data_IF_573147907009
#
_entry.id   IF_573147907009
#
_cell.length_a   1.000
_cell.length_b   1.000
_cell.length_c   1.000
_cell.angle_alpha   90.00
_cell.angle_beta   90.00
_cell.angle_gamma   90.00
#
_symmetry.space_group_name_H-M   'P 1'
#
loop_
_entity.id
_entity.type
_entity.pdbx_description
1 polymer ?
#
# COMPACT_ATOMS: atom_id res chain seq x y z
N UNK A 1 -30.18 16.78 -34.07
CA UNK A 1 -29.36 15.74 -33.49
C UNK A 1 -28.06 16.36 -32.37
N UNK A 2 -28.17 16.45 -30.51
CA UNK A 2 -27.40 17.70 -30.58
C UNK A 2 -25.43 17.02 -30.60
N UNK A 3 -25.09 17.90 -30.27
CA UNK A 3 -23.25 18.30 -30.61
C UNK A 3 -22.58 17.47 -29.79
N UNK A 4 -23.85 16.94 -28.54
CA UNK A 4 -23.08 16.05 -27.72
C UNK A 4 -23.14 14.45 -28.25
N UNK A 5 -23.89 14.56 -28.65
CA UNK A 5 -24.33 12.97 -29.00
C UNK A 5 -23.13 12.39 -29.90
N UNK A 6 -22.33 13.38 -30.80
CA UNK A 6 -21.41 13.42 -32.05
C UNK A 6 -20.05 13.50 -31.02
N UNK A 7 -19.93 13.76 -30.21
CA UNK A 7 -18.76 13.88 -28.97
C UNK A 7 -18.43 12.50 -28.64
N UNK A 8 -20.15 11.71 -28.02
CA UNK A 8 -19.80 10.83 -27.64
C UNK A 8 -19.74 9.61 -28.24
N UNK A 9 -20.04 9.83 -29.25
CA UNK A 9 -20.30 8.84 -30.67
C UNK A 9 -18.48 8.75 -31.19
N UNK A 10 -17.35 10.14 -31.12
CA UNK A 10 -16.39 10.22 -31.56
C UNK A 10 -15.55 9.36 -30.63
N UNK A 11 -15.94 9.32 -29.22
CA UNK A 11 -15.36 9.24 -27.55
C UNK A 11 -15.37 7.59 -27.49
N UNK A 12 -16.44 6.92 -28.31
CA UNK A 12 -16.61 5.74 -27.92
C UNK A 12 -15.91 4.93 -29.36
N UNK A 13 -15.91 4.87 -30.44
CA UNK A 13 -14.84 4.92 -31.76
C UNK A 13 -13.89 4.87 -31.30
N UNK A 14 -13.23 5.95 -30.31
CA UNK A 14 -12.02 6.10 -29.66
C UNK A 14 -11.04 4.73 -28.88
N UNK A 15 -12.27 4.75 -28.32
CA UNK A 15 -11.83 3.84 -26.94
C UNK A 15 -12.62 2.13 -27.76
N UNK A 16 -13.21 1.95 -28.62
CA UNK A 16 -13.56 0.82 -29.23
C UNK A 16 -12.10 0.81 -30.29
N UNK A 17 -11.75 1.24 -30.79
CA UNK A 17 -10.04 1.40 -31.31
C UNK A 17 -9.28 0.32 -30.39
N UNK A 18 -9.41 1.00 -29.10
CA UNK A 18 -8.04 0.83 -28.25
C UNK A 18 -8.35 -0.50 -27.77
N UNK A 19 -9.67 -1.61 -27.53
CA UNK A 19 -9.40 -2.79 -27.61
C UNK A 19 -9.89 -3.24 -26.34
N UNK A 20 -9.81 -1.85 -25.11
CA UNK A 20 -9.30 -1.93 -23.68
C UNK A 20 -10.82 -2.73 -22.99
N UNK A 21 -12.26 -2.36 -23.73
CA UNK A 21 -13.31 -2.71 -22.96
C UNK A 21 -14.38 -3.39 -23.81
N UNK A 22 -14.94 -4.57 -22.82
CA UNK A 22 -15.92 -4.98 -23.37
C UNK A 22 -17.48 -4.29 -24.26
N UNK A 23 -17.91 -4.68 -24.77
CA UNK A 23 -19.19 -3.52 -25.49
C UNK A 23 -20.05 -3.23 -24.30
N UNK A 24 -20.34 -4.48 -23.25
CA UNK A 24 -21.38 -3.68 -22.41
C UNK A 24 -20.44 -3.14 -21.50
N UNK A 25 -19.47 -2.82 -20.90
CA UNK A 25 -18.67 -1.87 -20.24
C UNK A 25 -19.07 -0.18 -21.07
N UNK A 26 -18.77 -0.32 -22.31
CA UNK A 26 -18.65 0.55 -22.98
C UNK A 26 -19.92 1.36 -23.46
N UNK A 27 -21.28 0.37 -23.34
CA UNK A 27 -22.64 1.10 -23.31
C UNK A 27 -22.41 1.31 -21.81
N UNK A 28 -22.33 0.86 -20.69
CA UNK A 28 -22.52 1.47 -19.04
C UNK A 28 -21.51 2.86 -18.87
N UNK A 29 -20.54 2.93 -19.72
CA UNK A 29 -19.84 4.15 -19.58
C UNK A 29 -20.95 5.16 -20.04
N UNK A 30 -21.72 4.91 -21.78
CA UNK A 30 -22.19 5.91 -22.33
C UNK A 30 -23.38 6.16 -21.40
N UNK A 31 -24.11 5.54 -20.94
CA UNK A 31 -25.09 5.99 -20.41
C UNK A 31 -25.13 6.34 -19.18
N UNK A 32 -23.58 6.26 -18.41
CA UNK A 32 -23.04 7.24 -17.25
C UNK A 32 -22.89 8.76 -17.76
N UNK A 33 -21.88 9.14 -18.81
CA UNK A 33 -21.84 9.98 -19.46
C UNK A 33 -22.93 11.05 -20.17
N UNK A 34 -23.97 10.42 -20.68
CA UNK A 34 -25.14 10.68 -20.88
C UNK A 34 -26.64 11.30 -19.52
N UNK A 35 -26.01 10.61 -18.39
CA UNK A 35 -26.76 10.59 -17.30
C UNK A 35 -26.68 11.90 -16.71
N UNK A 36 -24.64 12.22 -17.06
CA UNK A 36 -24.34 13.57 -15.91
C UNK A 36 -24.27 14.64 -17.38
N UNK A 37 -24.70 14.37 -18.69
CA UNK A 37 -24.88 15.78 -19.14
C UNK A 37 -26.13 16.00 -19.31
N UNK A 38 -27.15 14.85 -19.07
CA UNK A 38 -28.64 15.39 -18.90
C UNK A 38 -28.90 16.04 -17.26
N UNK A 39 -28.27 15.66 -16.08
CA UNK A 39 -27.75 16.61 -15.02
C UNK A 39 -27.63 17.71 -14.88
N UNK A 40 -26.50 17.79 -15.94
CA UNK A 40 -25.83 18.89 -15.92
C UNK A 40 -26.98 20.03 -16.56
N UNK A 41 -27.48 19.89 -17.73
CA UNK A 41 -28.39 20.21 -18.87
C UNK A 41 -29.55 21.17 -17.79
N UNK A 42 -29.92 20.30 -16.64
CA UNK A 42 -30.89 20.36 -16.11
C UNK A 42 -30.69 21.42 -14.63
N UNK A 43 -29.12 21.42 -14.35
CA UNK A 43 -28.54 22.22 -13.64
C UNK A 43 -28.69 23.92 -14.35
N UNK A 44 -27.86 23.57 -15.56
CA UNK A 44 -27.81 24.76 -15.90
C UNK A 44 -28.90 25.77 -16.65
N UNK A 45 -30.30 24.70 -16.82
CA UNK A 45 -31.70 25.38 -17.09
C UNK A 45 -32.34 26.53 -15.88
N UNK A 46 -31.73 26.25 -14.65
CA UNK A 46 -31.93 26.20 -13.61
C UNK A 46 -30.95 28.01 -13.34
N UNK A 47 -30.22 27.99 -13.80
CA UNK A 47 -29.15 29.09 -13.67
C UNK A 47 -28.92 30.08 -14.85
N UNK A 48 -29.45 31.10 -14.64
CA UNK A 48 -29.39 32.55 -15.75
C UNK A 48 -27.79 33.17 -16.17
N UNK A 49 -27.14 32.37 -15.55
CA UNK A 49 -25.38 32.92 -15.86
C UNK A 49 -24.41 31.90 -16.36
N UNK A 50 -25.04 31.20 -17.07
CA UNK A 50 -24.10 29.82 -17.78
C UNK A 50 -22.59 30.99 -18.42
N UNK A 51 -22.62 31.86 -18.80
CA UNK A 51 -21.26 32.62 -19.45
C UNK A 51 -20.46 32.66 -18.06
N UNK A 52 -20.83 32.99 -17.08
CA UNK A 52 -19.67 33.52 -15.90
C UNK A 52 -19.37 32.51 -15.42
N UNK A 53 -20.02 31.07 -15.30
CA UNK A 53 -19.62 29.93 -14.86
C UNK A 53 -18.72 28.93 -15.61
N UNK A 54 -18.81 29.40 -17.27
CA UNK A 54 -17.78 28.50 -17.98
C UNK A 54 -16.54 29.66 -18.33
N UNK A 55 -16.73 30.62 -17.78
CA UNK A 55 -15.39 30.99 -17.96
C UNK A 55 -15.08 31.40 -16.96
N UNK A 56 -15.34 30.79 -15.45
CA UNK A 56 -14.53 30.79 -14.26
C UNK A 56 -13.73 29.28 -14.63
N UNK A 57 -14.50 28.12 -14.79
CA UNK A 57 -14.41 26.61 -15.34
C UNK A 57 -13.38 26.67 -16.65
N UNK A 58 -13.27 27.69 -17.67
CA UNK A 58 -12.07 27.48 -18.43
C UNK A 58 -10.89 28.67 -18.03
N UNK A 59 -11.02 29.40 -16.92
CA UNK A 59 -10.09 30.15 -16.12
C UNK A 59 -9.21 29.29 -14.64
N UNK A 60 -10.02 27.80 -14.53
CA UNK A 60 -9.65 27.09 -13.40
C UNK A 60 -8.87 25.84 -13.96
N UNK A 61 -9.61 25.17 -15.39
CA UNK A 61 -8.77 24.47 -16.07
C UNK A 61 -8.05 24.61 -17.59
N UNK A 62 -7.78 26.24 -17.54
CA UNK A 62 -7.22 26.78 -18.42
C UNK A 62 -5.40 26.69 -17.86
N UNK A 63 -5.40 26.95 -17.16
CA UNK A 63 -3.93 26.64 -16.39
C UNK A 63 -3.28 25.41 -16.19
N UNK A 64 -3.26 24.36 -17.11
CA UNK A 64 -2.69 23.06 -16.76
C UNK A 64 -2.06 22.64 -15.47
N UNK A 65 -0.68 23.83 -15.32
CA UNK A 65 0.15 23.89 -14.31
C UNK A 65 -0.28 23.95 -13.01
N UNK A 66 -1.49 24.67 -12.44
CA UNK A 66 -2.07 24.97 -11.61
C UNK A 66 -2.83 23.83 -11.26
N UNK A 67 -4.00 22.95 -12.62
CA UNK A 67 -4.54 22.06 -12.21
C UNK A 67 -3.65 20.73 -12.02
N UNK A 68 -2.07 20.50 -12.72
CA UNK A 68 -1.05 19.43 -12.30
C UNK A 68 -0.55 19.95 -10.77
N UNK A 69 -0.67 20.68 -10.31
CA UNK A 69 0.14 21.62 -9.02
C UNK A 69 -1.36 21.43 -8.15
N UNK A 70 -2.11 21.01 -8.20
CA UNK A 70 -3.47 20.56 -7.35
C UNK A 70 -3.52 19.19 -6.98
N UNK A 71 -3.42 18.39 -8.31
CA UNK A 71 -2.88 16.90 -8.75
C UNK A 71 -2.07 16.92 -7.74
N UNK A 72 -0.69 17.10 -8.12
CA UNK A 72 0.43 17.46 -7.95
C UNK A 72 0.87 17.03 -6.29
N UNK A 73 -0.01 18.23 -5.65
CA UNK A 73 -0.50 18.24 -4.13
C UNK A 73 -1.22 16.64 -3.43
N UNK A 74 -1.90 16.29 -4.51
CA UNK A 74 -2.57 14.97 -3.81
C UNK A 74 -1.78 13.41 -4.36
N UNK A 75 -0.43 13.63 -5.29
CA UNK A 75 0.15 12.83 -5.85
C UNK A 75 1.23 12.02 -5.23
N UNK A 76 1.91 11.97 -4.31
CA UNK A 76 2.18 10.97 -3.64
C UNK A 76 1.53 10.31 -2.15
N UNK A 77 0.84 9.50 -2.66
CA UNK A 77 -0.40 9.07 -1.97
C UNK A 77 0.83 7.93 -0.47
N UNK A 78 0.19 8.94 0.67
CA UNK A 78 1.43 8.52 2.04
C UNK A 78 1.94 7.29 1.89
N UNK A 79 0.86 5.81 1.85
CA UNK A 79 1.50 4.49 1.33
C UNK A 79 2.35 4.10 0.70
N UNK A 80 3.16 4.88 -0.50
CA UNK A 80 4.04 4.88 -1.52
C UNK A 80 5.09 5.07 -0.40
N UNK A 81 5.51 5.82 0.07
CA UNK A 81 6.52 6.51 1.29
C UNK A 81 6.57 5.40 2.06
N UNK A 82 5.51 4.88 2.46
CA UNK A 82 5.71 3.46 4.25
C UNK A 82 5.93 2.54 3.12
N UNK A 83 5.49 2.12 1.97
CA UNK A 83 6.33 0.53 1.28
C UNK A 83 7.55 1.18 1.01
N UNK A 84 8.26 2.12 0.34
CA UNK A 84 9.60 2.32 0.08
C UNK A 84 10.06 2.36 1.09
N UNK A 85 9.82 2.81 2.22
CA UNK A 85 10.70 2.94 3.99
C UNK A 85 10.92 1.40 4.14
N UNK A 86 9.66 1.00 4.03
CA UNK A 86 9.75 -0.71 4.58
C UNK A 86 10.41 -1.72 3.89
N UNK A 87 10.48 -1.57 1.94
CA UNK A 87 11.45 -2.10 1.17
C UNK A 87 13.04 -1.77 1.51
N UNK A 88 13.21 -0.72 2.22
CA UNK A 88 14.73 -0.03 2.35
C UNK A 88 15.09 -0.89 3.74
N UNK A 89 14.55 -1.18 4.79
CA UNK A 89 13.76 -1.57 6.11
C UNK A 89 14.47 -3.62 5.72
N UNK A 90 13.88 -3.82 4.58
CA UNK A 90 14.02 -5.17 4.51
C UNK A 90 15.35 -5.41 3.96
N UNK A 91 15.60 -4.69 2.98
CA UNK A 91 16.95 -5.17 2.16
C UNK A 91 18.28 -4.69 3.85
N UNK A 92 17.94 -3.62 3.95
CA UNK A 92 18.60 -3.86 5.25
C UNK A 92 18.77 -4.82 6.17
N UNK A 93 17.85 -5.67 6.24
CA UNK A 93 17.81 -6.59 7.33
C UNK A 93 18.60 -7.60 6.27
N UNK A 94 18.76 -7.92 5.57
CA UNK A 94 19.44 -8.58 4.56
C UNK A 94 20.86 -8.81 4.73
N UNK A 95 21.46 -7.20 4.68
CA UNK A 95 22.57 -6.78 4.90
C UNK A 95 23.11 -6.67 5.86
N UNK A 96 22.31 -6.60 7.03
CA UNK A 96 22.24 -7.00 8.97
C UNK A 96 22.91 -8.49 9.27
N UNK A 97 23.88 -8.62 9.47
CA UNK A 97 24.81 -10.13 9.59
C UNK A 97 23.99 -10.71 10.91
N UNK A 98 23.48 -10.08 11.54
CA UNK A 98 22.79 -10.08 12.92
C UNK A 98 21.55 -11.05 13.06
N UNK A 99 21.16 -11.50 11.95
CA UNK A 99 20.12 -12.30 11.76
C UNK A 99 20.45 -13.51 13.30
N UNK A 100 20.43 -13.29 14.07
CA UNK A 100 21.07 -14.31 15.57
C UNK A 100 21.82 -13.65 17.00
N UNK A 101 20.93 -13.79 17.67
CA UNK A 101 21.70 -13.90 19.46
C UNK A 101 22.79 -12.68 19.19
N UNK A 102 22.50 -11.73 19.64
CA UNK A 102 23.18 -10.20 20.33
C UNK A 102 23.99 -10.23 21.58
N UNK A 103 23.72 -10.77 22.29
CA UNK A 103 23.83 -10.78 23.82
C UNK A 103 24.13 -12.82 23.97
N UNK A 104 25.47 -13.20 24.32
CA UNK A 104 25.84 -14.39 25.22
C UNK A 104 26.09 -12.96 26.07
N UNK A 105 25.01 -13.77 27.63
CA UNK A 105 25.52 -13.56 28.66
C UNK A 105 25.96 -15.22 29.02
N UNK A 106 27.17 -15.41 29.60
CA UNK A 106 27.68 -16.25 29.60
C UNK A 106 27.01 -16.15 30.84
N UNK A 107 26.68 -17.70 31.53
CA UNK A 107 26.27 -17.90 33.33
C UNK A 107 27.68 -17.68 34.02
N UNK A 108 29.07 -17.65 32.97
CA UNK A 108 29.80 -17.15 33.75
C UNK A 108 30.97 -15.95 33.35
N UNK A 109 30.82 -14.95 33.79
CA UNK A 109 31.28 -13.89 33.38
C UNK A 109 33.04 -13.65 32.82
N UNK A 110 33.73 -14.74 32.85
CA UNK A 110 34.87 -14.78 31.88
C UNK A 110 34.97 -15.38 30.89
N UNK A 111 33.82 -15.89 30.37
CA UNK A 111 34.11 -16.50 28.28
C UNK A 111 33.66 -16.15 27.57
N UNK A 112 33.64 -15.17 27.23
CA UNK A 112 33.31 -14.00 25.57
C UNK A 112 33.89 -15.30 24.57
N UNK A 113 32.99 -15.82 24.26
CA UNK A 113 32.98 -16.95 22.97
C UNK A 113 32.30 -16.00 21.80
N UNK A 114 32.87 -15.38 21.16
CA UNK A 114 31.79 -15.26 19.68
C UNK A 114 31.96 -16.10 19.43
N UNK A 115 30.97 -16.86 19.55
CA UNK A 115 30.19 -18.04 19.12
C UNK A 115 29.57 -17.59 17.54
N UNK A 116 30.35 -18.00 16.03
CA UNK A 116 29.80 -17.29 14.94
C UNK A 116 28.33 -17.84 14.67
N UNK A 117 28.02 -17.34 13.96
CA UNK A 117 26.42 -17.52 13.77
C UNK A 117 26.32 -18.72 12.70
N UNK A 118 27.36 -18.77 11.98
CA UNK A 118 27.25 -20.03 10.81
C UNK A 118 27.24 -20.90 11.41
N UNK A 119 28.47 -21.55 12.77
CA UNK A 119 28.22 -22.82 14.21
C UNK A 119 26.62 -23.39 14.36
N UNK A 120 25.67 -22.46 14.83
CA UNK A 120 24.90 -22.38 15.42
C UNK A 120 23.64 -22.37 14.30
N UNK A 121 23.95 -22.18 12.83
CA UNK A 121 22.76 -22.70 11.86
C UNK A 121 23.25 -23.90 10.84
N UNK A 122 24.13 -24.67 11.36
CA UNK A 122 24.94 -25.61 10.50
C UNK A 122 23.69 -26.88 10.71
N UNK A 123 23.04 -27.00 12.03
CA UNK A 123 21.71 -28.25 12.26
C UNK A 123 20.46 -27.54 11.39
N UNK A 124 20.04 -26.16 11.39
CA UNK A 124 18.99 -26.23 10.95
C UNK A 124 18.65 -25.71 9.21
N UNK A 125 19.14 -26.04 8.48
CA UNK A 125 19.38 -25.97 7.32
C UNK A 125 17.94 -25.76 6.23
N UNK A 126 17.36 -26.36 6.61
CA UNK A 126 15.78 -26.34 5.74
C UNK A 126 14.50 -25.50 5.97
N UNK A 127 14.63 -25.25 7.53
CA UNK A 127 13.52 -24.35 8.03
C UNK A 127 13.75 -22.58 7.96
N UNK A 128 15.47 -22.10 8.61
CA UNK A 128 15.47 -20.75 8.03
C UNK A 128 15.66 -20.44 6.56
N UNK A 129 16.32 -21.37 5.60
CA UNK A 129 15.67 -20.67 4.20
C UNK A 129 14.53 -21.09 3.60
N UNK A 130 13.98 -22.21 4.28
CA UNK A 130 12.52 -21.58 3.71
C UNK A 130 11.93 -20.40 4.74
N UNK A 131 12.14 -20.16 5.51
CA UNK A 131 11.58 -18.36 6.06
C UNK A 131 12.50 -18.01 5.20
N UNK A 132 13.24 -17.62 5.18
CA UNK A 132 14.07 -16.58 4.45
C UNK A 132 13.18 -16.16 2.43
N UNK A 133 13.22 -17.30 2.28
CA UNK A 133 12.18 -17.82 0.97
C UNK A 133 10.84 -17.71 0.77
N UNK A 134 10.21 -17.95 1.68
CA UNK A 134 9.01 -16.93 2.76
C UNK A 134 9.08 -15.74 2.00
N UNK A 135 9.55 -15.19 3.54
CA UNK A 135 9.82 -13.84 3.38
C UNK A 135 10.10 -13.09 2.56
N UNK A 136 10.88 -13.47 1.57
CA UNK A 136 11.34 -12.99 0.08
C UNK A 136 9.88 -12.99 -0.96
N UNK A 137 9.68 -14.15 -0.73
CA UNK A 137 7.93 -14.43 -1.76
C UNK A 137 7.06 -13.24 -1.01
N UNK A 138 6.84 -13.34 0.07
CA UNK A 138 5.55 -12.65 0.52
C UNK A 138 6.12 -10.71 0.44
N UNK A 139 7.40 -10.77 0.56
CA UNK A 139 7.61 -9.10 0.37
C UNK A 139 7.27 -8.80 -1.54
N UNK A 140 8.36 -9.97 -1.98
CA UNK A 140 7.97 -9.82 -3.45
C UNK A 140 6.70 -9.57 -3.96
N UNK A 141 5.49 -10.34 -3.31
CA UNK A 141 4.10 -10.35 -3.77
C UNK A 141 3.50 -8.48 -3.92
N UNK A 142 4.24 -8.27 -2.78
CA UNK A 142 3.92 -6.67 -2.12
C UNK A 142 4.32 -6.04 -3.24
N UNK A 143 4.71 -6.36 -4.16
CA UNK A 143 5.78 -5.45 -5.63
C UNK A 143 4.07 -5.36 -6.97
N UNK A 144 3.64 -6.17 -6.47
CA UNK A 144 2.35 -6.09 -7.31
C UNK A 144 1.58 -5.19 -6.92
N UNK A 145 1.39 -4.21 -5.51
CA UNK A 145 1.13 -3.68 -5.06
C UNK A 145 1.47 -1.99 -6.14
N UNK A 146 2.47 -1.77 -6.77
CA UNK A 146 2.58 -0.84 -7.70
C UNK A 146 2.12 -1.03 -8.85
N UNK A 147 1.64 -2.05 -9.95
CA UNK A 147 0.46 -1.88 -10.44
C UNK A 147 -0.99 -2.00 -10.52
N UNK A 148 -1.52 -2.13 -11.17
CA UNK A 148 -2.85 -1.88 -11.62
C UNK A 148 -3.63 -2.70 -11.46
N UNK A 149 -3.32 -3.58 -9.91
CA UNK A 149 -4.21 -4.87 -9.41
C UNK A 149 -5.27 -4.70 -9.09
N UNK A 150 -6.38 -5.94 -9.43
CA UNK A 150 -7.36 -6.43 -8.90
C UNK A 150 -7.50 -6.55 -7.27
N UNK A 151 -8.69 -5.32 -7.03
CA UNK A 151 -8.86 -5.41 -5.46
C UNK A 151 -8.99 -6.46 -4.47
N UNK A 152 -9.32 -7.38 -5.22
CA UNK A 152 -9.08 -8.72 -4.33
C UNK A 152 -7.77 -8.65 -3.83
N UNK A 153 -6.98 -8.83 -5.06
CA UNK A 153 -5.33 -9.65 -4.81
C UNK A 153 -4.89 -8.47 -3.70
N UNK A 154 -5.08 -7.15 -4.03
CA UNK A 154 -4.31 -6.47 -2.74
C UNK A 154 -5.19 -6.56 -1.27
N UNK A 155 -6.47 -7.01 -1.33
CA UNK A 155 -6.72 -6.93 -0.03
C UNK A 155 -6.13 -8.32 0.66
N UNK A 156 -5.83 -9.48 -0.17
CA UNK A 156 -5.29 -10.78 0.06
C UNK A 156 -3.81 -10.37 0.65
N UNK A 157 -3.19 -9.61 -0.03
CA UNK A 157 -1.68 -9.45 0.31
C UNK A 157 -1.49 -8.74 1.77
N UNK A 158 -2.33 -7.58 1.49
CA UNK A 158 -2.87 -6.96 2.90
C UNK A 158 -2.50 -8.01 4.29
N UNK A 159 -3.39 -8.50 4.43
CA UNK A 159 -3.69 -9.56 5.25
C UNK A 159 -2.64 -10.75 5.56
N UNK A 160 -1.77 -11.28 4.27
CA UNK A 160 -1.12 -12.28 4.64
C UNK A 160 0.59 -11.54 5.26
N UNK A 161 1.10 -10.26 4.63
CA UNK A 161 2.03 -9.62 5.16
C UNK A 161 1.29 -8.98 6.38
N UNK A 162 0.38 -8.63 6.63
CA UNK A 162 0.21 -7.93 8.08
C UNK A 162 -0.01 -9.16 9.01
N UNK A 163 -0.59 -10.70 9.18
CA UNK A 163 -0.47 -11.91 9.81
C UNK A 163 1.15 -12.21 9.72
N UNK A 164 1.98 -11.65 9.25
CA UNK A 164 3.16 -12.18 9.37
C UNK A 164 3.83 -11.36 10.06
N UNK A 165 3.70 -10.43 9.92
CA UNK A 165 4.25 -9.10 10.26
C UNK A 165 4.16 -9.26 12.12
N UNK A 166 2.28 -9.36 12.22
CA UNK A 166 2.15 -9.38 13.41
C UNK A 166 2.76 -10.65 14.60
N UNK A 167 2.47 -12.10 13.90
CA UNK A 167 3.13 -12.98 14.34
C UNK A 167 4.22 -12.79 14.93
N UNK A 168 5.47 -12.09 13.51
CA UNK A 168 6.68 -11.69 13.69
C UNK A 168 6.87 -11.21 15.13
N UNK A 169 6.05 -9.91 15.22
CA UNK A 169 6.58 -8.85 16.08
C UNK A 169 6.00 -9.92 17.61
N UNK A 170 5.03 -10.99 17.55
CA UNK A 170 4.27 -11.51 19.32
C UNK A 170 5.65 -12.38 19.76
N UNK A 171 6.05 -13.24 18.40
CA UNK A 171 7.58 -13.71 18.40
C UNK A 171 8.55 -12.96 19.43
N UNK A 172 8.32 -11.71 18.85
CA UNK A 172 10.01 -10.87 19.19
C UNK A 172 9.69 -10.10 20.69
N UNK A 173 8.75 -9.76 20.87
CA UNK A 173 8.13 -9.28 22.35
C UNK A 173 7.91 -10.45 23.26
N UNK A 174 7.41 -11.81 22.62
CA UNK A 174 7.34 -13.25 23.21
C UNK A 174 9.25 -13.38 24.32
N UNK A 175 9.93 -13.42 23.27
CA UNK A 175 11.44 -13.48 23.02
C UNK A 175 11.77 -12.74 24.15
N UNK A 176 11.26 -11.48 24.10
CA UNK A 176 11.90 -10.20 25.27
C UNK A 176 11.25 -10.52 26.46
N UNK A 177 10.10 -11.51 26.94
CA UNK A 177 9.63 -11.44 28.58
C UNK A 177 10.44 -13.04 28.83
N UNK A 178 10.66 -13.65 27.54
CA UNK A 178 10.79 -15.28 28.18
C UNK A 178 11.84 -15.71 27.56
N UNK A 179 13.37 -15.40 27.05
CA UNK A 179 14.30 -15.67 26.09
C UNK A 179 13.98 -17.13 26.57
N UNK A 180 14.40 -17.83 24.86
CA UNK A 180 14.35 -19.23 24.99
C UNK A 180 15.67 -19.42 25.26
N UNK A 181 16.22 -20.53 26.40
CA UNK A 181 17.37 -21.10 26.73
C UNK A 181 17.81 -21.85 25.08
N UNK A 182 18.83 -21.81 24.85
CA UNK A 182 19.38 -22.92 23.84
C UNK A 182 20.96 -23.58 24.60
N UNK A 183 20.72 -24.96 24.86
CA UNK A 183 21.76 -25.59 25.22
C UNK A 183 22.55 -25.57 24.27
N UNK A 184 23.96 -25.22 24.35
CA UNK A 184 24.92 -24.65 23.44
C UNK A 184 26.25 -26.39 23.65
N UNK A 185 26.40 -26.32 25.35
CA UNK A 185 26.75 -27.51 25.70
C UNK A 185 25.94 -27.93 27.21
N UNK A 186 26.65 -28.95 27.73
CA UNK A 186 25.66 -29.68 28.29
C UNK A 186 25.85 -28.71 29.92
N UNK A 187 26.97 -27.81 30.10
CA UNK A 187 27.03 -27.05 30.99
C UNK A 187 26.74 -25.21 30.57
N UNK A 188 26.56 -25.03 29.11
CA UNK A 188 26.73 -23.85 28.92
C UNK A 188 25.17 -23.79 28.39
N UNK A 189 24.26 -22.63 28.66
CA UNK A 189 23.00 -22.16 28.45
C UNK A 189 22.79 -20.84 27.81
N UNK A 190 22.76 -20.50 26.38
CA UNK A 190 22.47 -19.28 26.09
C UNK A 190 21.41 -18.56 26.18
N UNK A 191 21.27 -17.41 26.32
CA UNK A 191 19.71 -16.98 25.86
C UNK A 191 19.58 -16.06 25.13
N UNK A 192 19.08 -16.50 24.14
CA UNK A 192 18.83 -15.98 22.62
C UNK A 192 18.09 -14.56 22.84
N UNK A 193 18.92 -13.76 22.47
CA UNK A 193 18.19 -11.77 22.54
C UNK A 193 18.15 -12.05 20.79
N UNK A 194 16.82 -11.90 20.20
CA UNK A 194 16.49 -11.20 18.88
C UNK A 194 17.26 -9.64 18.43
N UNK A 195 18.49 -10.00 17.78
CA UNK A 195 19.71 -8.99 17.22
C UNK A 195 18.61 -7.93 16.05
N UNK A 196 19.41 -6.97 15.87
CA UNK A 196 18.73 -5.85 15.34
C UNK A 196 18.25 -5.90 13.86
N UNK A 197 18.34 -7.18 13.17
CA UNK A 197 18.32 -7.34 11.76
C UNK A 197 16.63 -7.90 11.98
N UNK A 198 16.82 -8.62 12.85
CA UNK A 198 15.25 -9.25 13.57
C UNK A 198 14.32 -7.82 13.45
N UNK A 199 14.67 -6.99 14.04
CA UNK A 199 13.79 -5.93 14.06
C UNK A 199 13.57 -4.96 12.89
N UNK A 200 14.10 -4.67 12.23
CA UNK A 200 14.13 -4.26 10.99
C UNK A 200 13.84 -5.12 10.13
N UNK A 201 14.15 -6.37 10.06
CA UNK A 201 12.76 -7.37 9.27
C UNK A 201 11.49 -7.25 9.65
N UNK A 202 10.60 -7.20 11.15
CA UNK A 202 9.85 -7.43 11.37
C UNK A 202 9.05 -5.83 10.76
N UNK A 203 9.88 -4.54 11.34
CA UNK A 203 9.49 -2.97 11.13
C UNK A 203 9.30 -3.15 9.66
N UNK A 204 9.88 -3.71 8.65
CA UNK A 204 9.55 -3.75 7.25
C UNK A 204 8.23 -4.28 7.16
N UNK A 205 7.87 -5.55 7.89
CA UNK A 205 6.54 -5.94 7.28
C UNK A 205 5.66 -4.77 7.75
N UNK A 206 5.69 -4.46 8.74
CA UNK A 206 4.40 -3.52 9.82
C UNK A 206 4.27 -2.11 8.47
N UNK A 207 5.20 -1.45 8.27
CA UNK A 207 5.41 -0.61 7.59
C UNK A 207 4.70 -0.92 5.94
N UNK A 208 4.96 -1.47 5.67
CA UNK A 208 3.99 -2.24 4.39
C UNK A 208 2.59 -2.99 4.12
N UNK A 209 2.26 -3.86 5.39
CA UNK A 209 1.04 -3.36 6.14
C UNK A 209 0.42 -2.21 6.10
N UNK A 210 0.34 -1.44 6.93
CA UNK A 210 0.34 -0.31 6.82
C UNK A 210 0.39 0.61 5.43
N UNK A 211 1.30 0.18 4.78
CA UNK A 211 1.06 0.92 3.57
C UNK A 211 0.52 0.61 2.40
N UNK A 212 -0.27 -0.89 2.54
CA UNK A 212 -1.07 -1.64 1.87
C UNK A 212 -2.69 -1.15 2.50
N UNK A 213 -2.88 -1.06 3.65
CA UNK A 213 -4.02 -0.31 4.48
C UNK A 213 -4.33 0.30 3.84
N UNK A 214 -3.16 1.39 3.99
CA UNK A 214 -4.08 2.95 3.68
C UNK A 214 -4.12 2.35 2.02
N UNK A 215 -2.97 2.33 0.65
CA UNK A 215 -3.73 1.68 -0.33
C UNK A 215 -5.28 1.76 0.03
N UNK A 216 -5.84 0.23 0.39
CA UNK A 216 -6.79 -0.11 -0.04
C UNK A 216 -7.96 1.29 0.70
N UNK A 217 -8.03 1.51 1.72
CA UNK A 217 -8.75 2.64 2.34
C UNK A 217 -8.61 3.47 1.07
N UNK A 218 -7.95 4.41 0.18
CA UNK A 218 -8.37 5.13 -0.32
C UNK A 218 -9.43 4.87 -1.64
N UNK A 219 -9.34 3.18 -1.90
CA UNK A 219 -10.35 3.13 -2.55
C UNK A 219 -11.97 2.76 -2.27
N UNK A 220 -11.95 3.13 -0.98
CA UNK A 220 -13.31 2.63 -0.19
C UNK A 220 -13.66 3.67 0.32
N UNK A 221 -12.92 5.23 0.14
CA UNK A 221 -13.60 6.67 -0.02
C UNK A 221 -14.53 7.03 -0.69
N UNK A 222 -15.52 7.05 -0.89
CA UNK A 222 -16.43 7.61 -1.70
C UNK A 222 -16.27 8.86 -2.04
N UNK A 223 -16.63 9.39 -3.12
CA UNK A 223 -16.13 10.54 -3.67
C UNK A 223 -16.60 11.40 -3.10
N UNK A 224 -15.51 12.43 -2.62
CA UNK A 224 -16.24 13.57 -1.96
C UNK A 224 -17.74 14.12 -1.79
N UNK A 225 -18.85 13.87 -1.21
CA UNK A 225 -20.18 14.27 -0.95
C UNK A 225 -20.04 16.00 -0.99
N UNK A 226 -20.61 16.61 -1.99
CA UNK A 226 -20.75 17.91 -2.17
C UNK A 226 -21.27 17.94 -0.69
N UNK A 227 -20.28 19.16 -0.34
CA UNK A 227 -20.84 19.79 0.96
C UNK A 227 -22.25 20.18 0.88
N UNK A 228 -23.74 19.69 2.23
CA UNK A 228 -24.70 20.17 2.23
C UNK A 228 -24.46 22.09 2.52
N UNK A 229 -23.56 22.91 2.26
CA UNK A 229 -23.38 24.34 2.68
C UNK A 229 -23.62 24.58 1.05
N UNK A 230 -23.72 23.85 -0.01
CA UNK A 230 -24.41 24.73 -1.35
C UNK A 230 -25.95 24.43 -1.16
N UNK A 231 -26.27 23.86 -0.33
CA UNK A 231 -27.63 23.75 -0.45
C UNK A 231 -28.40 25.04 0.31
N UNK A 232 -28.46 26.24 -0.53
CA UNK A 232 -29.16 27.27 -0.16
C UNK A 232 -30.17 27.44 0.10
N UNK A 233 -31.37 27.38 0.87
CA UNK A 233 -32.56 27.00 1.05
C UNK A 233 -33.44 28.42 -0.07
N UNK A 234 -33.71 27.49 -0.84
CA UNK A 234 -35.36 27.97 -1.92
C UNK A 234 -36.28 28.72 -1.25
N UNK A 235 -36.26 30.02 -0.33
CA UNK A 235 -36.89 30.93 0.22
C UNK A 235 -37.95 30.76 -0.93
N UNK A 236 -39.53 30.05 -0.45
CA UNK A 236 -40.87 30.44 -1.13
C UNK A 236 -41.58 31.61 -0.26
#
# INVERSE_FOLDING_TARGET
MSRLDDEIRKWRRGLEAGGRFSQRELAELEDHLRAHAADERARDATSASGAGREAAAREELGDPTRLFREFAKQDTPAWRSFLVVGWGLYVLSLFLSDFGTVALEPSYADVRMSVSWREVLLPAPVSVWILAAFSTLVMMSTSLAFGRTRRSVDAWVWYVVGVVGATALGIGAFSLLWPIPIPVDAELVVYGHLGPSYWAWCGSFTLVSIALWLRHREWVSPPPTQSPKDLKPSLV
#
